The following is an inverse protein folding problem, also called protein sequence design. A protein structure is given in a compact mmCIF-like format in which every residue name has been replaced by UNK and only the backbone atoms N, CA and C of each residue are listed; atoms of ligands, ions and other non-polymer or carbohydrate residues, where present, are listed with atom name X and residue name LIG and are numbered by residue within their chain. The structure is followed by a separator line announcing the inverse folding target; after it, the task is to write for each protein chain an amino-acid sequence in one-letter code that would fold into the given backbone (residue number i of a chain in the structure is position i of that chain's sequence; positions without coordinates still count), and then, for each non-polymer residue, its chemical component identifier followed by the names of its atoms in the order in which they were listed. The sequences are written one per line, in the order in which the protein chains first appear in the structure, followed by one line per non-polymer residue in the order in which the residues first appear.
data_IF_725972148478
#
_entry.id   IF_725972148478
#
_cell.length_a   1.000
_cell.length_b   1.000
_cell.length_c   1.000
_cell.angle_alpha   90.00
_cell.angle_beta   90.00
_cell.angle_gamma   90.00
#
_symmetry.space_group_name_H-M   'P 1'
#
loop_
_entity.id
_entity.type
_entity.pdbx_description
1 polymer ?
#
# COMPACT_ATOMS: atom_id res chain seq x y z
N UNK A 1 -2.00 1.68 -2.01
CA UNK A 1 -2.64 1.81 -3.44
C UNK A 1 -1.77 2.27 -4.39
N UNK A 2 -1.53 2.60 -5.58
CA UNK A 2 0.32 2.20 -6.46
C UNK A 2 0.13 4.33 -6.63
N UNK A 3 2.07 3.97 -7.03
CA UNK A 3 2.14 5.04 -7.08
C UNK A 3 1.32 6.28 -8.35
N UNK A 4 1.14 5.67 -8.98
CA UNK A 4 0.37 6.58 -10.62
C UNK A 4 -1.21 6.69 -9.68
N UNK A 5 -1.99 5.98 -8.93
CA UNK A 5 -3.19 6.08 -8.58
C UNK A 5 -3.16 7.52 -7.64
N UNK A 6 -2.27 7.61 -6.46
CA UNK A 6 -1.45 8.11 -5.47
C UNK A 6 -0.85 9.71 -5.94
N UNK A 7 -0.65 9.61 -7.47
CA UNK A 7 0.06 11.00 -8.10
C UNK A 7 -1.06 11.39 -8.67
N UNK A 8 -1.87 10.46 -9.41
CA UNK A 8 -3.34 11.03 -10.18
C UNK A 8 -4.14 11.67 -8.92
N UNK A 9 -4.51 11.18 -7.87
CA UNK A 9 -5.60 11.66 -7.20
C UNK A 9 -4.55 13.11 -6.54
N UNK A 10 -3.43 13.57 -6.34
CA UNK A 10 -3.11 15.11 -5.73
C UNK A 10 -2.85 16.02 -6.96
N UNK A 11 -2.83 15.20 -8.17
CA UNK A 11 -2.75 16.16 -9.11
C UNK A 11 -4.21 16.66 -9.84
N UNK A 12 -5.23 16.11 -9.76
CA UNK A 12 -6.76 16.27 -9.19
C UNK A 12 -6.85 17.19 -8.49
N UNK A 13 -6.55 16.94 -6.98
CA UNK A 13 -6.70 18.14 -6.29
C UNK A 13 -5.99 19.51 -6.47
N UNK A 14 -5.33 19.36 -6.88
CA UNK A 14 -4.24 20.80 -7.61
C UNK A 14 -5.31 21.42 -8.77
N UNK A 15 -5.25 20.57 -9.54
CA UNK A 15 -5.79 21.17 -10.50
C UNK A 15 -7.40 22.07 -10.48
N UNK A 16 -7.97 20.96 -9.16
CA UNK A 16 -9.70 21.87 -8.56
C UNK A 16 -9.48 22.64 -7.82
N UNK A 17 -8.26 22.77 -7.38
CA UNK A 17 -8.02 24.42 -6.44
C UNK A 17 -7.75 25.51 -7.19
N UNK A 18 -7.19 25.38 -8.29
CA UNK A 18 -6.77 26.05 -9.37
C UNK A 18 -8.06 26.80 -9.85
N UNK A 19 -8.78 25.74 -10.24
CA UNK A 19 -9.89 26.16 -11.13
C UNK A 19 -11.07 26.92 -10.09
N UNK A 20 -10.83 26.93 -8.56
CA UNK A 20 -11.88 27.69 -7.46
C UNK A 20 -11.05 29.06 -7.53
N UNK A 21 -9.80 28.67 -7.65
CA UNK A 21 -9.52 30.00 -7.39
C UNK A 21 -9.17 30.98 -8.33
N UNK A 22 -9.53 30.66 -9.77
CA UNK A 22 -9.82 31.32 -10.80
C UNK A 22 -8.48 31.37 -11.96
N UNK A 23 -7.92 30.55 -11.33
CA UNK A 23 -5.96 30.58 -12.42
C UNK A 23 -6.56 29.82 -13.52
N UNK A 24 -5.47 29.57 -14.41
CA UNK A 24 -5.75 28.54 -15.06
C UNK A 24 -4.77 27.30 -15.36
N UNK A 25 -5.50 26.56 -16.09
CA UNK A 25 -4.59 24.52 -15.85
C UNK A 25 -3.82 24.60 -15.73
N UNK A 26 -2.78 23.78 -14.94
CA UNK A 26 -1.59 23.69 -15.18
C UNK A 26 -1.07 22.55 -16.52
N UNK A 27 0.06 23.47 -17.25
CA UNK A 27 0.60 22.79 -17.89
C UNK A 27 0.62 20.85 -17.96
N UNK A 28 0.69 20.72 -19.23
CA UNK A 28 0.80 19.34 -18.95
C UNK A 28 1.90 18.64 -18.36
N UNK A 29 3.27 18.99 -19.20
CA UNK A 29 4.81 19.12 -18.55
C UNK A 29 4.82 19.32 -17.29
N UNK A 30 3.92 20.94 -15.96
CA UNK A 30 3.97 20.71 -14.95
C UNK A 30 2.95 19.71 -13.86
N UNK A 31 2.31 18.87 -14.64
CA UNK A 31 1.61 17.50 -13.97
C UNK A 31 2.45 16.55 -14.14
N UNK A 32 2.99 16.62 -15.08
CA UNK A 32 4.25 15.30 -15.11
C UNK A 32 5.35 15.29 -14.01
N UNK A 33 5.86 16.93 -13.78
CA UNK A 33 6.95 17.02 -12.80
C UNK A 33 6.09 17.24 -11.54
N UNK A 34 5.11 17.33 -11.11
CA UNK A 34 4.19 16.76 -10.11
C UNK A 34 4.32 15.65 -9.58
N UNK A 35 3.81 14.79 -10.57
CA UNK A 35 3.36 13.84 -10.41
C UNK A 35 4.79 12.63 -9.90
N UNK A 36 5.86 13.18 -10.89
CA UNK A 36 7.12 11.76 -10.88
C UNK A 36 7.70 11.74 -9.63
N UNK A 37 8.34 12.70 -8.26
CA UNK A 37 8.60 12.51 -7.11
C UNK A 37 7.44 11.48 -6.77
N UNK A 38 6.64 11.54 -6.91
CA UNK A 38 5.40 11.06 -5.61
C UNK A 38 5.65 9.59 -6.37
N UNK A 39 5.28 9.18 -7.86
CA UNK A 39 5.54 7.93 -8.24
C UNK A 39 6.71 7.37 -7.67
N UNK A 40 8.14 8.20 -7.67
CA UNK A 40 9.63 7.56 -7.79
C UNK A 40 9.22 7.24 -6.21
N UNK A 41 9.08 7.99 -5.51
CA UNK A 41 8.91 7.80 -3.77
C UNK A 41 8.12 6.67 -3.35
N UNK A 42 7.07 6.53 -3.52
CA UNK A 42 6.60 4.98 -3.68
C UNK A 42 7.17 3.82 -4.29
N UNK A 43 7.55 3.76 -5.33
CA UNK A 43 8.35 2.45 -5.91
C UNK A 43 9.57 2.58 -5.82
N UNK A 44 10.32 3.39 -4.95
CA UNK A 44 11.49 2.90 -3.72
C UNK A 44 11.20 2.37 -2.51
N UNK A 45 9.82 2.37 -1.86
CA UNK A 45 9.18 1.88 -0.85
C UNK A 45 8.57 0.34 -1.46
N UNK A 46 8.31 0.01 -2.80
CA UNK A 46 7.20 -0.89 -3.50
C UNK A 46 8.12 -2.37 -3.40
N UNK A 47 9.28 -2.17 -3.43
CA UNK A 47 10.17 -3.80 -3.08
C UNK A 47 9.94 -4.49 -1.93
N UNK A 48 9.58 -5.93 -1.87
CA UNK A 48 9.36 -6.92 -1.11
C UNK A 48 10.79 -6.47 0.36
N UNK A 49 11.77 -6.62 0.04
CA UNK A 49 13.33 -6.07 0.60
C UNK A 49 12.97 -4.94 1.29
N UNK A 50 11.85 -3.43 0.97
CA UNK A 50 11.76 -2.57 1.87
C UNK A 50 10.27 -3.01 3.15
N UNK A 51 9.90 -3.69 2.41
CA UNK A 51 8.54 -4.15 3.32
C UNK A 51 9.11 -5.45 4.86
N UNK A 52 9.95 -5.97 4.65
CA UNK A 52 10.70 -6.84 5.11
C UNK A 52 11.51 -6.17 5.85
N UNK A 53 12.35 -4.95 5.64
CA UNK A 53 13.53 -4.36 6.49
C UNK A 53 12.52 -3.62 7.42
N UNK A 54 11.52 -3.32 7.01
CA UNK A 54 10.19 -2.83 8.23
C UNK A 54 9.57 -3.68 9.31
N UNK A 55 9.67 -4.72 9.09
CA UNK A 55 9.14 -5.74 9.86
C UNK A 55 7.34 -5.94 9.89
N UNK A 56 7.13 -5.33 8.89
CA UNK A 56 5.81 -5.55 8.04
C UNK A 56 5.44 -6.88 7.67
N UNK A 57 5.94 -7.72 7.66
CA UNK A 57 6.23 -9.39 7.23
C UNK A 57 6.85 -9.54 8.18
N UNK A 58 6.64 -11.02 8.76
CA UNK A 58 7.57 -11.73 9.01
C UNK A 58 8.89 -12.49 8.43
N UNK A 59 9.04 -12.02 7.13
CA UNK A 59 9.33 -12.71 5.97
C UNK A 59 9.37 -12.72 4.48
N UNK A 60 10.57 -12.61 3.21
CA UNK A 60 9.90 -13.20 2.24
C UNK A 60 10.54 -15.00 2.33
N UNK A 61 9.90 -15.42 1.38
CA UNK A 61 10.10 -16.52 0.99
C UNK A 61 9.88 -17.01 -0.33
N UNK A 62 10.53 -18.08 -0.22
CA UNK A 62 10.41 -18.91 -1.96
C UNK A 62 8.86 -19.06 -1.84
N UNK A 63 8.08 -18.96 -3.47
CA UNK A 63 7.03 -19.31 -3.72
C UNK A 63 6.68 -20.74 -3.49
N UNK A 64 7.19 -21.96 -3.47
CA UNK A 64 7.37 -22.95 -3.27
C UNK A 64 7.41 -23.37 -2.57
N UNK A 65 7.92 -22.33 -1.51
CA UNK A 65 8.20 -23.19 -0.22
C UNK A 65 6.74 -22.85 0.53
N UNK A 66 5.98 -22.05 0.48
CA UNK A 66 4.63 -21.84 1.11
C UNK A 66 3.75 -22.98 1.83
N UNK A 67 3.51 -24.31 0.91
CA UNK A 67 3.49 -25.02 1.77
C UNK A 67 3.68 -25.13 2.93
N UNK A 68 4.92 -25.87 2.94
CA UNK A 68 5.84 -25.85 4.11
C UNK A 68 5.81 -25.02 5.13
N UNK A 69 6.35 -23.84 4.67
CA UNK A 69 5.94 -22.48 5.79
C UNK A 69 4.50 -22.56 6.58
N UNK A 70 3.78 -22.61 6.00
CA UNK A 70 1.99 -22.55 6.34
C UNK A 70 1.88 -23.91 7.38
N UNK A 71 2.03 -24.91 7.03
CA UNK A 71 2.48 -26.11 7.44
C UNK A 71 2.86 -26.00 9.24
N UNK A 72 4.06 -25.34 9.15
CA UNK A 72 4.78 -25.31 9.88
C UNK A 72 4.16 -24.74 11.22
N UNK A 73 3.88 -23.57 10.32
CA UNK A 73 3.02 -21.91 11.26
C UNK A 73 1.51 -22.57 12.60
N UNK A 74 0.95 -23.35 11.39
CA UNK A 74 -0.02 -24.09 11.96
C UNK A 74 -0.09 -24.70 13.32
N UNK A 75 0.98 -25.73 12.93
CA UNK A 75 1.33 -26.70 13.77
C UNK A 75 1.81 -25.74 15.25
N UNK A 76 2.44 -24.69 15.14
CA UNK A 76 3.13 -24.26 16.34
C UNK A 76 1.94 -23.77 16.70
N UNK A 77 0.88 -23.17 15.83
CA UNK A 77 -0.27 -22.15 16.51
C UNK A 77 -0.86 -22.90 17.17
N UNK A 78 -1.09 -24.56 17.03
CA UNK A 78 -2.25 -25.17 17.82
C UNK A 78 -1.63 -25.65 19.23
N UNK A 79 -0.29 -24.75 19.71
CA UNK A 79 0.15 -25.29 20.76
C UNK A 79 -0.44 -24.09 21.86
N UNK A 80 -1.01 -23.30 21.36
CA UNK A 80 -2.49 -22.52 22.54
C UNK A 80 -4.06 -22.77 22.24
N UNK A 81 -5.02 -22.67 22.93
CA UNK A 81 -6.02 -23.32 23.32
C UNK A 81 -6.65 -21.64 22.24
N UNK A 82 -7.72 -22.63 21.07
CA UNK A 82 -8.28 -21.96 20.08
C UNK A 82 -9.24 -20.90 20.95
N UNK A 83 -9.30 -19.39 20.92
CA UNK A 83 -9.93 -18.60 21.15
C UNK A 83 -11.42 -18.56 20.92
N UNK A 84 -12.54 -18.44 22.34
CA UNK A 84 -14.00 -18.67 21.81
C UNK A 84 -14.11 -16.98 21.20
N UNK A 85 -14.96 -16.44 19.84
CA UNK A 85 -15.53 -15.76 19.32
C UNK A 85 -16.61 -14.70 19.56
N UNK A 86 -16.21 -13.96 19.95
CA UNK A 86 -17.51 -13.04 19.77
C UNK A 86 -17.68 -11.44 18.74
N UNK A 87 -18.74 -11.18 18.18
CA UNK A 87 -18.10 -10.16 16.88
C UNK A 87 -18.40 -8.90 17.84
N UNK A 88 -18.44 -8.04 17.22
CA UNK A 88 -18.17 -6.40 17.28
C UNK A 88 -19.83 -6.31 16.75
N UNK A 89 -20.32 -4.66 16.72
CA UNK A 89 -21.50 -4.34 15.82
C UNK A 89 -20.94 -4.40 14.44
N UNK A 90 -22.16 -5.30 13.51
CA UNK A 90 -22.08 -5.49 12.53
C UNK A 90 -23.03 -4.03 12.20
N UNK A 91 -22.39 -3.50 10.98
CA UNK A 91 -22.88 -2.19 10.34
C UNK A 91 -23.55 -2.62 8.77
N UNK A 92 -25.18 -2.72 9.07
CA UNK A 92 -26.14 -3.33 8.42
C UNK A 92 -26.84 -2.29 7.11
#
# INVERSE_FOLDING_TARGET
MGGEQAAGVVAILKQNGLKRDGQQEMPEEMVQMLKKPIIDGIESCNSAYHSSAGLYDDGIIDPRDTRKVLAMAISVSLNAPLPTGDFGVFRM
#
